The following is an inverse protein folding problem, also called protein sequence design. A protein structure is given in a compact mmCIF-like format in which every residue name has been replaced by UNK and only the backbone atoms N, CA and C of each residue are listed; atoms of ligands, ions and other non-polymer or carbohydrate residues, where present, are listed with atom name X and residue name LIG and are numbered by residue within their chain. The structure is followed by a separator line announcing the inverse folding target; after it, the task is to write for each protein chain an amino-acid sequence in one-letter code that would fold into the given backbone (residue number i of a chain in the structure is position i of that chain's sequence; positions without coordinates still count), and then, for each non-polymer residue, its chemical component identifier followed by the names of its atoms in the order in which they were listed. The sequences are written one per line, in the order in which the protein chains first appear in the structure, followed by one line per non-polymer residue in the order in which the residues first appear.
data_IF_191160187685
#
_entry.id   IF_191160187685
#
_cell.length_a   1.000
_cell.length_b   1.000
_cell.length_c   1.000
_cell.angle_alpha   90.00
_cell.angle_beta   90.00
_cell.angle_gamma   90.00
#
_symmetry.space_group_name_H-M   'P 1'
#
loop_
_entity.id
_entity.type
_entity.pdbx_description
1 polymer ?
#
# COMPACT_ATOMS: atom_id res chain seq x y z
N UNK A 1 -13.93 14.19 15.63
CA UNK A 1 -13.91 14.18 14.44
C UNK A 1 -13.16 12.39 14.13
N UNK A 2 -13.95 11.94 13.13
CA UNK A 2 -13.41 10.02 12.90
C UNK A 2 -12.31 10.13 12.00
N UNK A 3 -11.30 9.31 12.50
CA UNK A 3 -10.31 9.45 11.23
C UNK A 3 -10.42 9.25 9.53
N UNK A 4 -10.36 9.89 8.80
CA UNK A 4 -11.01 9.53 7.52
C UNK A 4 -9.86 9.33 6.70
N UNK A 5 -8.21 9.34 6.54
CA UNK A 5 -7.48 9.06 6.38
C UNK A 5 -6.00 8.68 6.83
N UNK A 6 -5.59 7.90 6.68
CA UNK A 6 -4.05 6.96 6.93
C UNK A 6 -2.97 7.80 5.64
N UNK A 7 -1.93 8.24 6.39
CA UNK A 7 -1.08 8.15 5.09
C UNK A 7 0.42 8.08 6.08
N UNK A 8 1.18 6.83 5.14
CA UNK A 8 2.47 6.37 5.34
C UNK A 8 3.25 6.22 4.00
N UNK A 9 4.57 6.28 4.16
CA UNK A 9 6.01 6.10 3.49
C UNK A 9 5.91 3.80 3.86
N UNK A 10 5.60 3.57 3.03
CA UNK A 10 6.53 2.41 3.13
C UNK A 10 8.30 1.77 2.29
N UNK A 11 9.39 1.39 2.59
CA UNK A 11 10.09 0.90 2.33
C UNK A 11 11.13 -0.37 2.53
N UNK A 12 12.16 -0.74 2.03
CA UNK A 12 12.58 -1.69 2.47
C UNK A 12 14.13 -1.26 3.24
N UNK A 13 14.57 -1.70 4.44
CA UNK A 13 15.56 -1.29 5.18
C UNK A 13 16.75 -2.38 5.35
N UNK A 14 17.92 -2.25 5.68
CA UNK A 14 19.27 -3.32 6.49
C UNK A 14 18.68 -3.07 7.90
N UNK A 15 19.26 -3.80 8.79
CA UNK A 15 19.48 -3.81 9.96
C UNK A 15 19.88 -2.51 10.57
N UNK A 16 20.24 -1.88 10.28
CA UNK A 16 20.37 -0.29 10.66
C UNK A 16 19.44 0.80 10.08
N UNK A 17 18.54 0.40 9.98
CA UNK A 17 17.06 1.10 9.15
C UNK A 17 17.31 2.01 8.10
N UNK A 18 18.56 1.84 8.07
CA UNK A 18 19.02 2.86 5.94
C UNK A 18 17.95 1.88 4.94
N UNK A 19 17.85 2.98 4.15
CA UNK A 19 16.72 2.45 2.70
C UNK A 19 17.79 1.59 2.10
N UNK A 20 16.76 0.48 1.55
CA UNK A 20 17.92 -0.18 0.61
C UNK A 20 17.19 -0.48 -0.55
N UNK A 21 17.75 -1.04 -1.45
CA UNK A 21 16.61 -2.05 -2.90
C UNK A 21 16.00 -2.98 -2.38
N UNK A 22 14.80 -3.17 -3.22
CA UNK A 22 13.86 -4.49 -2.76
C UNK A 22 14.88 -6.01 -2.96
N UNK A 23 14.29 -6.64 -2.39
CA UNK A 23 15.34 -7.94 -2.88
C UNK A 23 15.11 -8.63 -4.03
N UNK A 24 13.92 -8.00 -4.73
CA UNK A 24 13.66 -8.85 -6.28
C UNK A 24 13.58 -7.98 -7.61
N UNK A 25 13.91 -6.70 -7.25
CA UNK A 25 14.07 -5.78 -8.41
C UNK A 25 15.02 -4.58 -8.06
N UNK A 26 15.79 -4.07 -8.75
CA UNK A 26 16.72 -2.68 -8.29
C UNK A 26 15.95 -2.08 -9.53
N UNK A 27 14.66 -1.91 -10.09
CA UNK A 27 13.88 -1.19 -10.78
C UNK A 27 12.60 -0.60 -9.88
N UNK A 28 12.54 -1.56 -8.72
CA UNK A 28 11.42 -0.89 -8.06
C UNK A 28 11.49 0.09 -7.17
N UNK A 29 10.71 1.16 -6.64
CA UNK A 29 11.04 2.08 -5.79
C UNK A 29 11.18 2.05 -4.38
N UNK A 30 12.68 3.01 -4.56
CA UNK A 30 12.79 2.97 -2.59
C UNK A 30 11.96 3.11 -1.68
N UNK A 31 11.20 4.17 -2.39
CA UNK A 31 9.93 4.31 -1.27
C UNK A 31 8.57 4.62 -1.95
N UNK A 32 7.26 4.28 -1.20
CA UNK A 32 6.12 3.94 -1.64
C UNK A 32 5.50 5.04 -0.98
N UNK A 33 4.51 5.92 -1.31
CA UNK A 33 3.55 6.46 -0.35
C UNK A 33 2.20 5.95 -0.34
N UNK A 34 1.79 5.74 0.89
CA UNK A 34 0.12 5.44 0.61
C UNK A 34 -0.96 6.48 1.53
N UNK A 35 -1.74 6.70 0.45
CA UNK A 35 -3.07 7.14 1.30
C UNK A 35 -4.05 6.22 0.95
N UNK A 36 -4.93 5.57 2.69
CA UNK A 36 -5.63 5.01 2.86
C UNK A 36 -7.06 6.33 3.34
N UNK A 37 -8.21 6.10 2.33
CA UNK A 37 -9.20 7.27 2.40
C UNK A 37 -10.54 6.05 3.22
N UNK A 38 -11.09 6.76 4.06
CA UNK A 38 -12.31 5.59 5.00
C UNK A 38 -13.30 6.35 3.71
N UNK A 39 -14.50 6.10 3.29
CA UNK A 39 -15.64 6.53 3.20
C UNK A 39 -17.07 5.75 4.09
N UNK A 40 -17.53 7.02 4.20
CA UNK A 40 -18.94 5.90 4.65
C UNK A 40 -19.64 6.00 3.70
N UNK A 41 -20.28 4.71 3.80
CA UNK A 41 -21.43 4.04 2.66
C UNK A 41 -22.50 3.31 3.94
N UNK A 42 -22.67 4.17 4.62
CA UNK A 42 -24.27 4.11 5.21
C UNK A 42 -24.42 2.30 5.59
N UNK A 43 -23.78 2.61 6.95
CA UNK A 43 -23.73 1.27 7.62
C UNK A 43 -22.42 0.22 7.19
N UNK A 44 -21.95 0.88 6.22
CA UNK A 44 -20.48 0.11 5.98
C UNK A 44 -19.45 1.24 5.37
N UNK A 45 -17.73 0.83 5.14
CA UNK A 45 -17.06 1.55 4.98
C UNK A 45 -16.07 1.12 3.52
N UNK A 46 -16.38 2.39 2.89
CA UNK A 46 -15.45 1.76 1.18
C UNK A 46 -13.78 2.22 2.07
N UNK A 47 -12.87 1.21 1.27
CA UNK A 47 -11.28 1.78 1.80
C UNK A 47 -11.16 2.21 0.61
N UNK A 48 -10.50 3.25 0.33
CA UNK A 48 -9.48 3.39 -1.09
C UNK A 48 -8.53 3.48 -0.52
N UNK A 49 -7.40 2.51 -1.13
CA UNK A 49 -6.10 2.55 -1.19
C UNK A 49 -5.19 3.33 -2.60
N UNK A 50 -4.55 4.61 -2.41
CA UNK A 50 -3.76 4.53 -3.13
C UNK A 50 -2.07 4.89 -2.75
N UNK A 51 -1.19 4.28 -4.11
CA UNK A 51 -0.29 3.75 -3.75
C UNK A 51 0.45 4.72 -4.73
N UNK A 52 2.06 5.50 -4.47
CA UNK A 52 2.68 6.03 -5.71
C UNK A 52 4.09 6.11 -5.24
N UNK A 53 5.06 5.86 -5.92
CA UNK A 53 6.65 6.17 -6.10
C UNK A 53 6.55 7.37 -5.29
N UNK A 54 7.55 7.49 -4.77
CA UNK A 54 8.23 9.04 -4.42
C UNK A 54 9.59 9.03 -4.76
N UNK A 55 9.75 9.98 -5.65
CA UNK A 55 11.07 10.71 -6.29
C UNK A 55 11.60 9.84 -6.62
N UNK A 56 11.20 8.87 -7.50
CA UNK A 56 11.61 7.82 -8.44
C UNK A 56 11.62 8.24 -9.62
N UNK A 57 12.48 7.50 -10.55
CA UNK A 57 12.46 7.52 -12.11
C UNK A 57 11.43 7.11 -12.81
N UNK A 58 11.82 8.16 -14.06
CA UNK A 58 10.60 7.27 -14.92
C UNK A 58 10.71 5.61 -15.08
N UNK A 59 11.73 5.06 -15.76
CA UNK A 59 11.82 3.86 -15.19
C UNK A 59 11.05 2.96 -13.65
N UNK A 60 11.68 3.15 -12.76
CA UNK A 60 11.12 2.78 -11.55
C UNK A 60 9.36 3.24 -11.98
N UNK A 61 9.25 3.97 -11.83
CA UNK A 61 7.35 4.52 -12.24
C UNK A 61 6.89 3.08 -13.19
N UNK A 62 7.24 2.70 -14.38
CA UNK A 62 7.14 2.24 -15.08
C UNK A 62 7.08 0.58 -14.71
N UNK A 63 8.20 0.17 -13.85
CA UNK A 63 8.04 -1.24 -13.72
C UNK A 63 7.22 -1.12 -12.02
N UNK A 64 7.11 -0.13 -11.32
CA UNK A 64 5.73 -0.28 -10.39
C UNK A 64 4.18 -0.17 -10.90
N UNK A 65 4.13 0.26 -11.98
CA UNK A 65 2.62 0.21 -13.09
C UNK A 65 2.42 -1.16 -13.12
N UNK A 66 3.28 -1.75 -13.60
CA UNK A 66 3.75 -2.91 -14.47
C UNK A 66 3.28 -4.03 -13.22
N UNK A 67 3.53 -3.81 -11.97
CA UNK A 67 3.45 -4.67 -10.81
C UNK A 67 1.73 -4.96 -10.35
N UNK A 68 1.19 -3.46 -11.37
CA UNK A 68 -0.47 -3.55 -10.39
C UNK A 68 -0.97 -4.63 -9.98
N UNK A 69 -1.08 -5.46 -11.07
CA UNK A 69 -1.82 -6.72 -10.85
C UNK A 69 -1.44 -7.39 -10.38
N UNK A 70 -0.32 -8.29 -9.59
CA UNK A 70 0.34 -8.73 -8.51
C UNK A 70 0.42 -7.92 -6.98
N UNK A 71 0.62 -6.27 -6.95
CA UNK A 71 0.04 -5.99 -5.80
C UNK A 71 -1.34 -5.58 -5.69
N UNK A 72 -2.34 -5.92 -6.67
CA UNK A 72 -4.27 -5.71 -6.43
C UNK A 72 -4.67 -7.17 -6.04
N UNK A 73 -3.71 -8.41 -6.42
CA UNK A 73 -3.90 -9.78 -5.47
C UNK A 73 -3.43 -9.44 -4.36
N UNK A 74 -2.09 -9.74 -4.32
CA UNK A 74 -1.90 -9.26 -2.85
C UNK A 74 -2.25 -8.22 -1.64
N UNK A 75 -2.83 -7.13 -1.93
CA UNK A 75 -3.42 -5.61 -1.32
C UNK A 75 -4.97 -6.52 -1.42
N UNK A 76 -5.54 -7.52 -2.03
CA UNK A 76 -6.94 -7.88 -2.47
C UNK A 76 -6.79 -9.10 -0.94
N UNK A 77 -5.89 -10.08 -1.18
CA UNK A 77 -6.02 -10.69 -0.29
C UNK A 77 -5.75 -10.76 1.05
N UNK A 78 -5.37 -9.63 1.02
CA UNK A 78 -4.84 -8.54 2.49
C UNK A 78 -6.08 -8.13 3.42
N UNK A 79 -7.08 -7.30 2.63
CA UNK A 79 -8.49 -7.06 2.86
C UNK A 79 -9.39 -8.24 3.39
N UNK A 80 -9.17 -9.36 2.33
CA UNK A 80 -10.19 -10.35 2.51
C UNK A 80 -9.96 -10.72 3.43
N UNK A 81 -8.82 -10.74 4.45
CA UNK A 81 -8.48 -11.23 5.78
C UNK A 81 -9.32 -10.34 6.70
N UNK A 82 -8.95 -9.10 6.57
CA UNK A 82 -9.01 -8.07 7.56
C UNK A 82 -10.98 -8.02 7.47
N UNK A 83 -11.73 -8.16 6.28
CA UNK A 83 -13.26 -8.63 6.49
C UNK A 83 -13.22 -9.48 7.34
N UNK A 84 -13.09 -10.87 7.15
CA UNK A 84 -13.21 -11.92 8.02
C UNK A 84 -12.81 -11.48 9.83
N UNK A 85 -11.57 -10.30 10.15
CA UNK A 85 -11.12 -10.16 11.26
C UNK A 85 -12.36 -9.63 11.45
N UNK A 86 -12.71 -8.69 10.76
CA UNK A 86 -14.04 -7.39 11.45
C UNK A 86 -15.23 -8.27 11.56
N UNK A 87 -15.75 -9.21 10.65
CA UNK A 87 -16.97 -9.91 11.27
C UNK A 87 -17.12 -10.75 12.57
N UNK A 88 -15.56 -10.78 13.25
CA UNK A 88 -15.83 -11.51 14.24
C UNK A 88 -15.71 -10.23 15.71
N UNK A 89 -15.23 -9.36 15.07
CA UNK A 89 -15.38 -8.08 16.35
C UNK A 89 -16.68 -7.45 16.87
N UNK A 90 -17.54 -7.98 16.69
CA UNK A 90 -19.79 -7.53 16.78
C UNK A 90 -19.33 -7.28 18.86
#
# INVERSE_FOLDING_TARGET
MKPERIVFVNLFSNDAGEVTRAPFSESWPRQIRNVVTFHDEGGKTRLELRSQPVRATAEECAFFEGMFDSLQQGFGGTFDQLDDYLATQK
#
